data_IF_164747091437
#
_entry.id   IF_164747091437
#
_cell.length_a   1.000
_cell.length_b   1.000
_cell.length_c   1.000
_cell.angle_alpha   90.00
_cell.angle_beta   90.00
_cell.angle_gamma   90.00
#
_symmetry.space_group_name_H-M   'P 1'
#
loop_
_entity.id
_entity.type
_entity.pdbx_description
1 polymer ?
#
# COMPACT_ATOMS: atom_id res chain seq x y z
N UNK A 1 22.50 -1.53 -7.44
CA UNK A 1 22.02 -1.03 -5.89
C UNK A 1 20.29 -1.22 -6.12
N UNK A 2 20.19 -2.37 -5.36
CA UNK A 2 18.47 -2.24 -5.54
C UNK A 2 17.99 -1.19 -4.81
N UNK A 3 16.82 -0.54 -5.30
CA UNK A 3 16.33 0.43 -3.89
C UNK A 3 15.83 -0.59 -2.99
N UNK A 4 16.46 -0.11 -1.62
CA UNK A 4 16.37 -1.06 -0.54
C UNK A 4 14.49 -0.08 -0.07
N UNK A 5 13.18 0.02 -0.56
CA UNK A 5 11.92 0.39 -0.11
C UNK A 5 11.67 0.73 1.22
N UNK A 6 12.04 0.99 2.34
CA UNK A 6 11.22 0.82 3.56
C UNK A 6 9.73 1.44 3.72
N UNK A 7 8.85 0.22 3.72
CA UNK A 7 7.34 -0.36 4.25
C UNK A 7 7.29 -0.87 5.27
N UNK A 8 6.39 -0.04 6.04
CA UNK A 8 5.63 -0.45 7.43
C UNK A 8 4.07 -0.45 7.20
N UNK A 9 3.41 -1.86 7.18
CA UNK A 9 2.06 -2.09 6.39
C UNK A 9 1.00 -1.65 8.26
N UNK A 10 -0.31 -0.72 7.92
CA UNK A 10 -1.07 -1.14 8.61
C UNK A 10 -1.85 -2.25 8.78
N UNK A 11 -1.98 -3.07 7.74
CA UNK A 11 -3.05 -3.84 7.03
C UNK A 11 -2.11 -4.82 6.54
N UNK A 12 -2.68 -6.04 6.58
CA UNK A 12 -2.01 -7.34 5.33
C UNK A 12 -1.90 -6.82 4.28
N UNK A 13 -0.63 -6.44 3.61
CA UNK A 13 -0.92 -6.26 2.15
C UNK A 13 -1.03 -7.62 1.44
N UNK A 14 -1.75 -7.34 0.03
CA UNK A 14 -1.32 -8.32 -0.69
C UNK A 14 -0.28 -7.96 -1.96
N UNK A 15 0.95 -8.71 -1.95
CA UNK A 15 2.13 -8.45 -2.35
C UNK A 15 1.79 -9.38 -3.75
N UNK A 16 2.02 -9.37 -5.17
CA UNK A 16 2.43 -9.74 -6.24
C UNK A 16 3.71 -9.32 -6.62
N UNK A 17 4.59 -10.24 -7.05
CA UNK A 17 5.91 -10.25 -7.85
C UNK A 17 5.85 -10.70 -9.37
N UNK A 18 5.73 -10.16 -9.96
CA UNK A 18 6.07 -10.67 -11.47
C UNK A 18 7.49 -10.24 -12.27
N UNK A 19 7.97 -10.99 -13.03
CA UNK A 19 9.12 -10.95 -13.94
C UNK A 19 8.74 -10.59 -15.26
N UNK A 20 9.03 -9.38 -16.33
CA UNK A 20 8.66 -9.30 -17.47
C UNK A 20 10.36 -9.01 -18.05
N UNK A 21 10.22 -10.10 -19.24
CA UNK A 21 11.57 -9.61 -20.10
C UNK A 21 11.37 -8.87 -21.15
N UNK A 22 11.88 -7.81 -21.22
CA UNK A 22 11.71 -6.38 -21.77
C UNK A 22 12.99 -5.81 -22.45
N UNK A 23 12.61 -5.31 -23.68
CA UNK A 23 13.62 -4.82 -24.50
C UNK A 23 13.66 -3.25 -24.57
N UNK A 24 14.56 -2.63 -23.35
CA UNK A 24 14.24 -1.26 -23.41
C UNK A 24 15.83 -0.43 -24.51
N UNK A 25 15.16 -0.24 -25.83
CA UNK A 25 16.54 0.74 -26.67
C UNK A 25 17.46 -0.80 -27.16
N UNK A 26 18.84 -0.79 -26.36
CA UNK A 26 19.96 -1.79 -26.71
C UNK A 26 19.62 -2.56 -25.51
N UNK A 27 19.45 -2.60 -24.77
CA UNK A 27 18.98 -3.15 -23.42
C UNK A 27 18.02 -4.68 -23.36
N UNK A 28 18.45 -5.92 -23.48
CA UNK A 28 17.41 -6.87 -23.00
C UNK A 28 17.83 -7.04 -21.52
N UNK A 29 16.77 -6.82 -21.18
CA UNK A 29 16.79 -7.13 -19.41
C UNK A 29 15.38 -7.85 -18.82
N UNK A 30 15.68 -8.69 -17.64
CA UNK A 30 14.64 -8.83 -16.74
C UNK A 30 13.82 -7.79 -15.99
N UNK A 31 13.08 -7.44 -15.67
CA UNK A 31 12.58 -6.63 -14.98
C UNK A 31 11.80 -7.04 -13.91
N UNK A 32 11.80 -6.90 -12.60
CA UNK A 32 11.03 -7.76 -11.44
C UNK A 32 10.48 -6.40 -11.25
N UNK A 33 9.01 -6.73 -11.29
CA UNK A 33 8.17 -5.46 -10.81
C UNK A 33 7.60 -6.38 -9.56
N UNK A 34 7.26 -5.81 -8.20
CA UNK A 34 6.82 -5.75 -7.13
C UNK A 34 5.34 -4.97 -6.59
N UNK A 35 4.44 -5.30 -6.79
CA UNK A 35 2.90 -4.76 -6.94
C UNK A 35 2.72 -4.56 -5.23
N UNK A 36 2.64 -4.15 -4.16
CA UNK A 36 2.02 -3.93 -2.95
C UNK A 36 0.64 -3.38 -2.71
N UNK A 37 -0.34 -4.08 -2.30
CA UNK A 37 -2.10 -3.17 -2.34
C UNK A 37 -2.24 -3.73 -1.39
N UNK A 38 -3.04 -3.06 -0.45
CA UNK A 38 -3.47 -2.08 1.15
C UNK A 38 -2.58 -0.71 1.94
N UNK A 39 -2.77 -0.36 2.51
CA UNK A 39 -2.71 0.72 3.49
C UNK A 39 -1.15 0.54 4.03
N UNK A 40 -0.59 1.07 3.58
CA UNK A 40 1.20 1.13 4.27
C UNK A 40 1.56 2.77 4.11
N UNK A 41 2.57 2.72 5.26
CA UNK A 41 3.59 3.85 5.43
C UNK A 41 4.67 3.41 3.92
N UNK A 42 5.46 4.43 3.30
CA UNK A 42 6.61 4.08 1.99
C UNK A 42 7.45 5.16 2.93
N UNK A 43 8.42 4.91 2.93
CA UNK A 43 9.31 6.05 2.67
C UNK A 43 10.22 6.38 1.67
N UNK A 44 10.22 6.89 0.88
CA UNK A 44 10.49 7.88 -0.20
C UNK A 44 12.31 7.56 -0.13
N UNK A 45 13.25 8.07 -1.22
CA UNK A 45 14.66 7.86 -0.99
C UNK A 45 15.02 9.33 -0.70
N UNK A 46 14.41 10.04 -0.76
CA UNK A 46 14.39 11.31 0.29
C UNK A 46 14.33 11.65 1.68
N UNK A 47 13.51 10.47 2.21
CA UNK A 47 13.11 10.06 3.55
C UNK A 47 11.98 10.52 4.15
N UNK A 48 11.54 11.26 2.60
CA UNK A 48 9.58 11.53 2.65
C UNK A 48 9.14 10.34 3.60
N UNK A 49 8.23 10.62 4.53
CA UNK A 49 7.37 9.50 4.66
C UNK A 49 5.87 9.63 4.32
N UNK A 50 4.91 8.46 3.63
CA UNK A 50 3.72 9.12 2.73
C UNK A 50 3.08 7.69 2.79
N UNK A 51 1.56 7.83 3.49
CA UNK A 51 0.91 7.04 3.13
C UNK A 51 0.41 6.41 1.64
N UNK A 52 0.14 5.13 1.37
CA UNK A 52 -0.19 4.98 0.48
C UNK A 52 -1.20 3.56 0.38
N UNK A 53 -2.36 3.70 -0.52
CA UNK A 53 -2.85 2.33 -1.34
C UNK A 53 -2.56 1.46 -1.85
N UNK A 54 -1.50 1.84 -2.64
CA UNK A 54 -0.43 0.83 -3.57
C UNK A 54 0.78 1.05 -3.86
N UNK A 55 1.61 0.33 -4.02
CA UNK A 55 3.01 1.10 -4.31
C UNK A 55 3.23 0.08 -5.57
N UNK A 56 4.32 0.94 -6.36
CA UNK A 56 4.92 -0.62 -7.19
C UNK A 56 6.78 -0.27 -7.75
N UNK A 57 7.47 -1.27 -7.43
CA UNK A 57 8.86 -1.37 -7.79
C UNK A 57 8.76 -2.17 -9.11
N UNK A 58 9.81 -1.11 -10.00
CA UNK A 58 9.85 -2.02 -10.95
C UNK A 58 12.19 -1.94 -11.28
N UNK A 59 12.31 -3.07 -10.83
CA UNK A 59 13.85 -2.93 -10.48
C UNK A 59 14.37 -3.72 -12.46
N UNK A 60 14.73 -3.13 -13.42
CA UNK A 60 14.94 -3.61 -14.35
C UNK A 60 16.72 -3.69 -14.03
N UNK A 61 17.35 -3.59 -12.48
CA UNK A 61 19.02 -4.05 -12.96
C UNK A 61 19.93 -3.38 -13.32
N UNK A 62 20.92 -3.60 -13.15
CA UNK A 62 21.58 -2.18 -13.12
C UNK A 62 22.15 -1.62 -14.60
N UNK A 63 21.34 -1.98 -15.48
CA UNK A 63 20.99 -0.97 -16.98
C UNK A 63 19.74 -0.26 -17.00
N UNK A 64 18.74 -0.82 -16.40
CA UNK A 64 17.48 0.42 -15.90
C UNK A 64 17.54 1.12 -14.92
N UNK A 65 17.93 0.45 -13.86
CA UNK A 65 18.21 0.64 -12.67
C UNK A 65 16.33 0.30 -11.91
N UNK A 66 15.89 1.12 -10.90
CA UNK A 66 14.63 0.77 -10.21
C UNK A 66 13.74 1.97 -10.35
N UNK A 67 12.27 1.78 -10.21
CA UNK A 67 11.78 2.54 -10.81
C UNK A 67 10.46 2.17 -9.37
N UNK A 68 10.11 3.91 -8.73
CA UNK A 68 9.20 3.69 -7.70
C UNK A 68 8.37 4.32 -8.07
N UNK A 69 6.64 3.95 -8.24
CA UNK A 69 5.37 4.56 -8.24
C UNK A 69 4.62 3.73 -6.93
N UNK A 70 3.66 4.65 -6.70
CA UNK A 70 2.76 4.82 -5.71
C UNK A 70 1.37 5.61 -5.84
N UNK A 71 0.60 5.46 -5.20
CA UNK A 71 -0.70 5.56 -5.04
C UNK A 71 -0.82 6.59 -3.67
N UNK A 72 -0.52 7.72 -3.09
CA UNK A 72 -1.26 8.32 -2.24
C UNK A 72 -2.43 8.27 -1.53
N UNK A 73 -2.24 7.88 -0.26
CA UNK A 73 -3.52 7.72 0.23
C UNK A 73 -4.00 8.94 0.77
N UNK A 74 -5.27 9.17 -0.06
CA UNK A 74 -6.00 10.45 -0.11
C UNK A 74 -7.08 10.60 1.54
N UNK A 75 -7.19 9.66 2.24
CA UNK A 75 -7.44 9.67 3.36
C UNK A 75 -7.13 10.78 4.52
N UNK A 76 -7.07 11.82 4.75
CA UNK A 76 -6.87 12.11 5.91
C UNK A 76 -6.55 11.75 7.25
N UNK A 77 -5.66 11.96 7.89
CA UNK A 77 -5.33 11.42 9.39
C UNK A 77 -6.69 12.24 10.03
N UNK A 78 -7.49 10.66 10.18
CA UNK A 78 -8.63 10.84 11.04
C UNK A 78 -8.50 10.96 12.23
N UNK A 79 -8.65 12.38 12.63
CA UNK A 79 -8.48 12.50 14.08
C UNK A 79 -9.11 11.78 15.27
N UNK A 80 -8.82 11.62 16.31
CA UNK A 80 -9.01 10.87 17.29
C UNK A 80 -10.74 11.01 17.98
N UNK A 81 -11.09 12.31 17.41
CA UNK A 81 -12.85 12.45 17.67
C UNK A 81 -13.27 11.80 16.38
N UNK A 82 -13.16 11.87 15.51
CA UNK A 82 -13.80 11.30 13.81
C UNK A 82 -13.27 9.65 14.33
N UNK A 83 -12.45 9.22 14.78
CA UNK A 83 -11.80 7.67 15.16
C UNK A 83 -13.69 7.03 16.23
N UNK A 84 -13.32 8.14 17.69
CA UNK A 84 -14.05 7.70 18.00
C UNK A 84 -15.70 7.84 17.94
N UNK A 85 -16.04 8.82 16.68
CA UNK A 85 -17.76 8.59 16.79
C UNK A 85 -17.97 8.33 15.27
N UNK A 86 -16.77 7.26 14.54
CA UNK A 86 -17.14 6.17 13.92
C UNK A 86 -17.21 4.74 14.86
N UNK A 87 -16.24 4.59 15.85
CA UNK A 87 -16.43 3.29 16.72
C UNK A 87 -17.67 3.11 17.68
N UNK A 88 -18.60 4.41 17.95
CA UNK A 88 -19.93 4.41 18.22
C UNK A 88 -20.73 4.47 17.41
N UNK A 89 -20.69 4.80 16.02
CA UNK A 89 -21.30 4.27 14.85
C UNK A 89 -21.45 2.87 14.86
N UNK A 90 -20.03 2.27 14.29
CA UNK A 90 -20.58 0.89 14.44
C UNK A 90 -20.96 0.31 15.55
N UNK A 91 -20.46 0.23 16.60
CA UNK A 91 -21.43 0.09 17.76
C UNK A 91 -22.79 -0.13 17.96
N UNK A 92 -23.34 0.92 17.49
CA UNK A 92 -24.61 1.04 17.50
C UNK A 92 -25.19 -0.17 16.27
N UNK A 93 -24.70 -0.46 15.19
CA UNK A 93 -25.25 -0.74 13.82
C UNK A 93 -24.95 -2.37 14.76
N UNK A 94 -23.97 -2.68 15.18
CA UNK A 94 -24.07 -4.03 15.36
C UNK A 94 -24.71 -4.55 16.19
N UNK A 95 -25.23 -3.84 17.85
CA UNK A 95 -26.18 -4.09 18.73
C UNK A 95 -27.63 -3.55 17.74
N UNK A 96 -27.97 -3.08 16.65
CA UNK A 96 -28.62 -2.79 15.79
C UNK A 96 -29.23 -4.76 15.45
N UNK A 97 -28.25 -5.06 14.32
CA UNK A 97 -27.84 -6.03 13.66
C UNK A 97 -28.14 -7.46 14.72
N UNK A 98 -27.63 -7.07 16.10
CA UNK A 98 -28.13 -8.34 17.24
C UNK A 98 -29.09 -8.31 17.99
N UNK A 99 -29.63 -7.11 17.93
CA UNK A 99 -31.97 -7.25 18.41
C UNK A 99 -32.48 -8.02 16.79
N UNK A 100 -31.84 -7.49 15.94
CA UNK A 100 -32.69 -7.78 14.59
C UNK A 100 -32.57 -8.84 14.17
N UNK A 101 -31.70 -9.95 14.33
CA UNK A 101 -31.12 -11.35 14.86
C UNK A 101 -32.14 -11.79 16.00
N UNK A 102 -32.57 -11.32 16.79
CA UNK A 102 -32.84 -12.30 17.81
C UNK A 102 -31.57 -12.97 19.18
N UNK A 103 -30.13 -12.31 18.69
CA UNK A 103 -29.33 -12.38 20.02
C UNK A 103 -29.05 -11.66 21.24
N UNK A 104 -30.21 -10.87 21.69
CA UNK A 104 -30.12 -10.22 22.19
C UNK A 104 -31.43 -9.79 23.05
#
# INVERSE_FOLDING_TARGET
>A
MALEVDIQPLEELTVMVEVVHEKVGRYEVDTVITRRKGLHWLTQPSGTRVLVDESVTMDGGSKLGTTLCFTPHTGGETGERDRTANREHLKRCAAKVMTDMGFW
#
